data_IF_250825573425
#
_entry.id   IF_250825573425
#
_cell.length_a   1.000
_cell.length_b   1.000
_cell.length_c   1.000
_cell.angle_alpha   90.00
_cell.angle_beta   90.00
_cell.angle_gamma   90.00
#
_symmetry.space_group_name_H-M   'P 1'
#
loop_
_entity.id
_entity.type
_entity.pdbx_description
1 polymer ?
#
# COMPACT_ATOMS: atom_id res chain seq x y z
N UNK A 1 3.86 15.79 -1.16
CA UNK A 1 2.43 15.70 -2.02
C UNK A 1 3.38 14.84 -3.27
N UNK A 2 3.88 14.97 -3.52
CA UNK A 2 5.01 13.97 -4.56
C UNK A 2 5.87 12.90 -4.14
N UNK A 3 5.75 11.37 -4.21
CA UNK A 3 6.51 10.72 -4.50
C UNK A 3 6.61 10.24 -5.33
N UNK A 4 8.12 9.42 -5.36
CA UNK A 4 8.58 8.24 -6.13
C UNK A 4 9.51 7.09 -5.65
N UNK A 5 8.97 6.21 -6.00
CA UNK A 5 9.71 4.87 -5.03
C UNK A 5 9.28 3.78 -6.27
N UNK A 6 11.14 3.41 -6.33
CA UNK A 6 11.03 1.87 -6.97
C UNK A 6 10.90 0.27 -6.17
N UNK A 7 10.69 -0.49 -7.00
CA UNK A 7 10.18 -1.60 -6.21
C UNK A 7 10.71 -2.68 -6.83
N UNK A 8 11.31 -3.78 -5.81
CA UNK A 8 12.08 -5.19 -6.55
C UNK A 8 11.23 -6.07 -5.75
N UNK A 9 10.92 -7.09 -6.67
CA UNK A 9 10.50 -8.41 -5.79
C UNK A 9 11.62 -9.28 -5.38
N UNK A 10 11.93 -9.27 -4.17
CA UNK A 10 13.18 -10.29 -3.56
C UNK A 10 12.67 -11.74 -3.62
N UNK A 11 11.77 -11.68 -3.43
CA UNK A 11 11.50 -13.71 -3.03
C UNK A 11 9.91 -13.97 -3.76
N UNK A 12 9.54 -15.25 -4.01
CA UNK A 12 8.78 -15.41 -4.88
C UNK A 12 8.64 -15.17 -6.21
N UNK A 13 9.35 -14.32 -6.83
CA UNK A 13 9.23 -13.86 -8.24
C UNK A 13 9.45 -15.09 -9.26
N UNK A 14 8.27 -14.67 -10.61
CA UNK A 14 7.55 -13.45 -10.88
C UNK A 14 6.17 -13.59 -10.20
N UNK A 15 5.93 -12.90 -9.39
CA UNK A 15 4.34 -12.53 -9.03
C UNK A 15 3.72 -13.33 -9.95
N UNK A 16 2.77 -14.27 -9.25
CA UNK A 16 1.45 -15.03 -10.41
C UNK A 16 0.40 -14.29 -10.85
N UNK A 17 0.22 -13.14 -10.41
CA UNK A 17 -0.84 -11.85 -10.26
C UNK A 17 -0.50 -10.50 -10.48
N UNK A 18 -0.70 -10.02 -10.61
CA UNK A 18 -1.10 -8.05 -11.25
C UNK A 18 -0.32 -7.30 -9.59
N UNK A 19 0.55 -6.63 -10.17
CA UNK A 19 1.32 -5.64 -9.06
C UNK A 19 -0.02 -4.84 -8.55
N UNK A 20 -0.62 -4.58 -9.71
CA UNK A 20 -1.67 -3.29 -9.05
C UNK A 20 -2.60 -2.98 -7.90
N UNK A 21 -2.83 -4.40 -7.29
CA UNK A 21 -3.27 -4.50 -5.82
C UNK A 21 -2.18 -3.92 -4.98
N UNK A 22 -0.79 -4.13 -4.80
CA UNK A 22 0.13 -3.78 -4.39
C UNK A 22 -0.05 -2.24 -4.07
N UNK A 23 0.16 -1.64 -5.02
CA UNK A 23 -0.35 -0.22 -5.16
C UNK A 23 -1.29 0.60 -4.21
N UNK A 24 -1.89 0.31 -3.83
CA UNK A 24 -2.99 0.77 -2.86
C UNK A 24 -2.50 0.90 -1.54
N UNK A 25 -0.99 -0.44 -1.32
CA UNK A 25 -0.56 -0.10 -0.03
C UNK A 25 0.66 0.71 -0.03
N UNK A 26 1.26 0.20 -0.97
CA UNK A 26 2.84 0.66 -1.04
C UNK A 26 2.98 2.27 -1.49
N UNK A 27 2.16 2.57 -2.11
CA UNK A 27 2.33 4.15 -3.14
C UNK A 27 0.86 5.23 -2.34
N UNK A 28 -0.23 4.56 -2.55
CA UNK A 28 -1.57 5.36 -1.75
C UNK A 28 -1.02 5.03 -0.38
N UNK A 29 -0.63 4.10 0.03
CA UNK A 29 -0.43 3.87 1.27
C UNK A 29 0.30 4.79 2.48
N UNK A 30 1.70 5.45 2.01
CA UNK A 30 2.60 6.15 2.17
C UNK A 30 1.87 7.88 2.41
N UNK A 31 0.58 8.14 3.53
CA UNK A 31 -0.24 8.90 4.04
C UNK A 31 0.60 10.40 4.23
N UNK A 32 1.65 9.98 4.84
CA UNK A 32 2.71 11.29 4.89
C UNK A 32 3.33 12.41 4.35
N UNK A 33 3.15 11.34 3.26
CA UNK A 33 3.61 12.36 1.86
C UNK A 33 2.00 13.12 1.03
N UNK A 34 1.20 12.82 2.06
CA UNK A 34 -0.37 13.92 1.13
C UNK A 34 0.31 15.25 1.41
N UNK A 35 -0.32 16.21 0.62
CA UNK A 35 -0.30 17.70 0.60
C UNK A 35 -1.67 17.66 1.29
N UNK A 36 -1.85 18.47 2.44
CA UNK A 36 -2.74 18.37 3.15
C UNK A 36 -3.68 20.33 2.60
N UNK A 37 -4.65 20.76 2.87
CA UNK A 37 -4.84 22.16 2.21
C UNK A 37 -4.81 23.08 3.56
N UNK A 38 -4.35 24.20 3.34
CA UNK A 38 -4.40 25.26 3.95
C UNK A 38 -5.11 25.49 5.53
N UNK A 39 -4.77 25.61 6.59
CA UNK A 39 -5.49 25.15 7.89
C UNK A 39 -6.13 23.58 8.25
N UNK A 40 -5.71 22.92 7.39
CA UNK A 40 -5.98 21.26 7.95
C UNK A 40 -5.07 20.57 8.99
N UNK A 41 -5.28 20.35 9.72
CA UNK A 41 -4.08 19.51 10.36
C UNK A 41 -3.74 18.44 10.10
N UNK A 42 -2.23 18.13 9.24
CA UNK A 42 -2.05 16.95 8.72
C UNK A 42 -1.82 15.91 9.80
N UNK A 43 -2.40 15.00 10.34
CA UNK A 43 -2.25 14.29 11.10
C UNK A 43 -1.37 13.25 10.97
N UNK A 44 -1.15 12.54 9.59
CA UNK A 44 -0.40 11.58 9.21
C UNK A 44 1.36 11.97 9.53
N UNK A 45 1.33 13.69 9.94
CA UNK A 45 2.73 14.24 10.18
C UNK A 45 3.04 14.36 11.88
N UNK A 46 1.78 14.64 12.29
CA UNK A 46 1.94 14.68 13.87
C UNK A 46 2.42 14.16 14.60
N UNK A 47 1.67 12.65 14.20
CA UNK A 47 1.78 11.42 15.09
C UNK A 47 3.45 11.21 14.63
N UNK A 48 4.34 11.60 14.62
CA UNK A 48 5.83 11.41 14.31
C UNK A 48 6.60 12.30 15.63
N UNK A 49 7.27 11.51 16.34
CA UNK A 49 8.52 10.38 16.12
C UNK A 49 7.84 9.41 16.55
N UNK A 50 6.26 9.24 17.20
CA UNK A 50 5.78 7.71 17.77
C UNK A 50 5.64 6.97 16.41
N UNK A 51 4.90 7.39 15.37
CA UNK A 51 4.55 6.91 14.48
C UNK A 51 3.17 6.56 14.18
N UNK A 52 2.70 5.90 13.20
CA UNK A 52 1.20 5.28 12.79
C UNK A 52 1.70 3.79 11.84
N UNK A 53 0.48 3.18 12.98
CA UNK A 53 -0.78 1.81 11.92
C UNK A 53 -1.65 2.42 10.96
N UNK A 54 -1.85 1.52 9.93
CA UNK A 54 -2.68 1.37 9.81
C UNK A 54 -3.46 0.05 9.09
N UNK A 55 -4.66 -0.06 8.99
CA UNK A 55 -5.17 -1.34 8.71
C UNK A 55 -5.26 -0.84 7.32
N UNK A 56 -6.73 -1.70 6.40
CA UNK A 56 -7.45 -2.00 5.48
C UNK A 56 -7.44 -2.60 4.94
N UNK A 57 -8.78 -2.86 4.79
CA UNK A 57 -9.72 -4.21 3.53
C UNK A 57 -9.91 -3.45 2.49
N UNK A 58 -9.78 -4.39 0.94
CA UNK A 58 -9.98 -3.93 0.09
C UNK A 58 -11.20 -5.23 -0.44
N UNK A 59 -12.49 -4.90 -1.30
CA UNK A 59 -13.14 -5.93 -1.58
C UNK A 59 -13.51 -5.56 -3.09
N UNK A 60 -13.27 -6.83 -4.08
CA UNK A 60 -13.46 -6.48 -5.45
C UNK A 60 -15.07 -6.97 -5.65
N UNK A 61 -15.23 -6.73 -6.51
CA UNK A 61 -16.83 -6.50 -6.67
C UNK A 61 -16.59 -7.95 -7.42
N UNK A 62 -15.72 -8.57 -8.35
CA UNK A 62 -15.62 -9.97 -8.03
C UNK A 62 -15.39 -11.33 -7.39
N UNK A 63 -15.49 -10.99 -5.77
CA UNK A 63 -15.41 -11.61 -4.61
C UNK A 63 -14.40 -11.74 -4.31
N UNK A 64 -12.89 -11.57 -4.93
CA UNK A 64 -11.62 -11.14 -4.20
C UNK A 64 -11.71 -10.03 -3.07
N UNK A 65 -10.85 -10.47 -2.32
CA UNK A 65 -10.44 -9.83 -0.78
C UNK A 65 -9.23 -9.29 -0.88
N UNK A 66 -8.58 -8.39 -0.32
CA UNK A 66 -7.21 -7.98 -0.04
C UNK A 66 -7.42 -7.32 1.08
N UNK A 67 -6.44 -7.73 2.23
CA UNK A 67 -6.06 -6.83 3.68
C UNK A 67 -5.06 -6.70 3.54
N UNK A 68 -4.50 -5.65 3.71
CA UNK A 68 -3.12 -5.06 4.63
C UNK A 68 -3.18 -4.46 5.59
N UNK A 69 -1.78 -4.36 6.09
CA UNK A 69 -1.90 -3.70 7.47
C UNK A 69 0.06 -3.24 7.33
N UNK A 70 0.06 -2.03 7.85
CA UNK A 70 1.36 -1.39 7.98
C UNK A 70 1.88 -0.60 9.28
N UNK A 71 2.83 -0.08 9.25
CA UNK A 71 3.46 0.42 10.32
C UNK A 71 4.94 1.81 9.64
N UNK A 72 4.34 3.24 9.90
CA UNK A 72 4.92 3.93 9.71
C UNK A 72 5.85 4.53 10.65
N UNK A 73 7.63 4.60 10.62
CA UNK A 73 8.61 5.08 11.56
C UNK A 73 9.32 5.87 11.17
N UNK A 74 9.80 7.14 11.83
CA UNK A 74 11.27 7.65 11.42
C UNK A 74 12.79 6.61 11.97
N UNK A 75 13.31 6.88 11.36
CA UNK A 75 14.52 6.33 12.08
C UNK A 75 15.89 6.97 11.50
N UNK A 76 15.98 8.23 12.68
CA UNK A 76 17.15 9.13 12.25
C UNK A 76 16.31 10.35 11.16
N UNK A 77 16.64 10.48 10.24
CA UNK A 77 15.82 10.99 8.68
C UNK A 77 15.56 9.93 7.71
N UNK A 78 15.04 8.84 8.23
CA UNK A 78 14.95 7.71 7.19
C UNK A 78 13.55 7.11 7.68
N UNK A 79 12.42 7.48 6.85
CA UNK A 79 10.82 7.16 6.93
C UNK A 79 11.15 5.74 6.66
N UNK A 80 10.44 5.02 7.29
CA UNK A 80 10.70 3.51 7.91
C UNK A 80 8.72 3.36 6.91
N UNK A 81 8.41 2.19 6.36
CA UNK A 81 7.53 1.34 5.98
C UNK A 81 7.56 -0.01 5.95
N UNK A 82 7.19 -0.77 7.00
CA UNK A 82 7.05 -2.23 6.88
C UNK A 82 5.51 -2.26 6.57
N UNK A 83 5.23 -3.32 5.41
CA UNK A 83 3.55 -3.66 5.30
C UNK A 83 3.73 -5.55 5.51
N UNK A 84 2.56 -5.53 5.46
CA UNK A 84 1.67 -6.63 5.15
C UNK A 84 0.66 -7.07 4.63
N UNK A 85 0.48 -8.31 3.12
CA UNK A 85 -0.64 -8.07 2.03
C UNK A 85 -0.53 -9.57 2.26
N UNK A 86 -2.44 -9.81 2.35
CA UNK A 86 -3.24 -10.78 2.25
C UNK A 86 -3.90 -10.79 1.44
N UNK A 87 -3.96 -11.57 0.57
CA UNK A 87 -4.96 -11.30 -0.51
C UNK A 87 -5.49 -13.25 -0.80
N UNK A 88 -6.93 -13.26 -0.98
CA UNK A 88 -7.59 -14.38 -0.89
C UNK A 88 -9.08 -14.25 -1.97
N UNK A 89 -9.36 -15.63 -2.47
CA UNK A 89 -10.51 -15.50 -3.06
C UNK A 89 -10.26 -14.56 -4.59
N UNK A 90 -9.31 -14.45 -5.47
CA UNK A 90 -9.08 -14.08 -6.57
C UNK A 90 -9.55 -14.75 -7.50
N UNK A 91 -10.68 -14.76 -8.32
CA UNK A 91 -10.98 -15.17 -9.60
C UNK A 91 -9.44 -16.06 -10.34
N UNK A 92 -9.77 -17.15 -10.68
CA UNK A 92 -8.32 -17.87 -10.79
C UNK A 92 -8.40 -17.60 -13.15
N UNK A 93 -9.32 -17.11 -13.85
CA UNK A 93 -9.80 -16.59 -15.17
C UNK A 93 -9.59 -14.84 -14.76
N UNK A 94 -9.57 -14.25 -13.34
CA UNK A 94 -10.07 -12.61 -13.38
C UNK A 94 -8.68 -11.53 -13.71
N UNK A 95 -8.99 -10.34 -13.77
CA UNK A 95 -8.28 -9.91 -14.58
C UNK A 95 -6.92 -9.53 -13.25
N UNK A 96 -6.99 -10.01 -12.15
CA UNK A 96 -5.92 -9.88 -11.37
C UNK A 96 -4.38 -11.19 -11.43
N UNK A 97 -5.75 -12.12 -11.09
CA UNK A 97 -4.50 -13.48 -11.56
C UNK A 97 -4.22 -13.47 -13.09
N UNK A 98 -4.77 -12.96 -13.76
CA UNK A 98 -4.63 -13.04 -15.65
C UNK A 98 -3.70 -11.78 -15.46
N UNK A 99 -3.12 -11.06 -15.03
CA UNK A 99 -2.22 -9.87 -15.28
C UNK A 99 -2.89 -9.00 -16.43
N UNK A 100 -4.06 -9.15 -16.59
CA UNK A 100 -4.60 -7.80 -17.63
C UNK A 100 -5.12 -6.64 -17.00
N UNK A 101 -4.44 -5.89 -15.34
CA UNK A 101 -4.72 -4.83 -14.84
C UNK A 101 -3.85 -3.71 -15.64
N UNK A 102 -4.49 -2.29 -15.61
CA UNK A 102 -3.79 -1.65 -16.01
C UNK A 102 -3.25 0.23 -15.43
N UNK A 103 -3.06 -0.61 -14.37
CA UNK A 103 -2.65 0.22 -13.12
C UNK A 103 -4.22 0.41 -12.00
#
# INVERSE_FOLDING_TARGET
GIQKSTFWVTKGGPLPFSVDPLSKVFKYGNRCFGKYPAGMPDYSKQVFPAGMSFERTVTYENGGVATASGHFSIEGDLFKHISMFHGVNFPANGPIMGKRTIG
#
